data_IF_272714634949
#
_entry.id   IF_272714634949
#
_cell.length_a   1.000
_cell.length_b   1.000
_cell.length_c   1.000
_cell.angle_alpha   90.00
_cell.angle_beta   90.00
_cell.angle_gamma   90.00
#
_symmetry.space_group_name_H-M   'P 1'
#
loop_
_entity.id
_entity.type
_entity.pdbx_description
1 polymer ?
#
# COMPACT_ATOMS: atom_id res chain seq x y z
N UNK A 1 18.34 26.02 21.83
CA UNK A 1 17.63 25.29 20.81
C UNK A 1 17.50 24.21 21.00
N UNK A 2 16.39 24.12 22.26
CA UNK A 2 15.79 22.48 23.18
C UNK A 2 15.39 22.02 22.31
N UNK A 3 15.87 20.34 21.94
CA UNK A 3 15.01 19.94 21.94
C UNK A 3 14.18 18.92 22.57
N UNK A 4 13.06 19.04 23.38
CA UNK A 4 12.37 18.46 24.15
C UNK A 4 12.03 16.90 23.12
N UNK A 5 12.26 15.55 24.42
CA UNK A 5 12.05 14.61 23.54
C UNK A 5 10.68 14.05 23.02
N UNK A 6 10.44 14.15 21.92
CA UNK A 6 9.43 13.99 21.41
C UNK A 6 8.71 12.61 21.62
N UNK A 7 7.43 12.86 21.99
CA UNK A 7 6.87 11.27 22.82
C UNK A 7 6.98 10.48 21.10
N UNK A 8 6.85 9.07 21.81
CA UNK A 8 7.15 7.66 21.12
C UNK A 8 6.29 8.19 20.11
N UNK A 9 6.40 8.10 18.69
CA UNK A 9 5.66 8.04 17.49
C UNK A 9 5.79 6.22 17.43
N UNK A 10 4.93 5.95 16.79
CA UNK A 10 4.95 4.57 16.31
C UNK A 10 5.98 3.78 15.38
N UNK A 11 6.59 3.11 15.48
CA UNK A 11 7.86 2.69 14.37
C UNK A 11 7.57 2.81 13.42
N UNK A 12 6.11 2.39 12.76
CA UNK A 12 6.34 2.83 10.86
C UNK A 12 6.13 4.37 10.79
N UNK A 13 5.71 5.14 11.89
CA UNK A 13 5.72 6.56 11.62
C UNK A 13 7.13 7.19 11.83
N UNK A 14 7.97 6.02 12.37
CA UNK A 14 9.14 6.86 12.52
C UNK A 14 9.98 6.44 11.30
N UNK A 15 10.03 5.13 10.90
CA UNK A 15 10.76 4.74 9.21
C UNK A 15 10.49 5.93 8.32
N UNK A 16 8.75 6.30 8.11
CA UNK A 16 8.35 7.16 6.95
C UNK A 16 8.67 8.41 7.38
N UNK A 17 8.48 9.07 8.36
CA UNK A 17 8.79 10.22 8.74
C UNK A 17 10.49 10.73 8.38
N UNK A 18 11.04 10.39 7.07
CA UNK A 18 12.71 10.68 7.65
C UNK A 18 12.83 11.60 7.39
N UNK A 19 12.34 13.21 7.30
CA UNK A 19 12.31 14.34 7.27
C UNK A 19 12.40 14.42 8.56
N UNK A 20 11.89 14.18 9.62
CA UNK A 20 11.68 14.79 11.14
C UNK A 20 10.36 15.29 11.15
N UNK A 21 9.53 15.05 10.04
CA UNK A 21 7.66 15.82 10.61
C UNK A 21 7.21 14.89 10.16
N UNK A 22 6.09 15.56 10.28
CA UNK A 22 4.65 14.03 10.26
C UNK A 22 3.92 13.87 8.95
N UNK A 23 3.67 13.09 8.43
CA UNK A 23 2.88 12.96 7.51
C UNK A 23 1.59 11.71 7.58
N UNK A 24 0.84 11.95 8.45
CA UNK A 24 -0.19 10.98 8.85
C UNK A 24 -0.83 10.50 8.20
N UNK A 25 -1.31 10.94 7.11
CA UNK A 25 -2.25 10.89 5.91
C UNK A 25 -1.27 10.45 4.76
N UNK A 26 -0.11 10.84 4.32
CA UNK A 26 0.64 9.64 3.43
C UNK A 26 1.09 8.66 4.27
N UNK A 27 0.78 7.72 5.32
CA UNK A 27 1.82 7.17 6.00
C UNK A 27 0.90 6.27 5.93
N UNK A 28 -0.44 6.84 6.68
CA UNK A 28 -1.72 5.40 6.44
C UNK A 28 -2.24 5.61 4.78
N UNK A 29 -2.25 6.20 3.67
CA UNK A 29 -2.19 5.75 2.35
C UNK A 29 -0.89 4.81 1.92
N UNK A 30 0.19 5.15 2.42
CA UNK A 30 1.20 4.27 2.00
C UNK A 30 1.18 2.63 2.88
N UNK A 31 1.02 2.50 3.72
CA UNK A 31 0.10 1.44 4.51
C UNK A 31 -0.92 0.60 4.02
N UNK A 32 -2.13 1.29 3.80
CA UNK A 32 -3.09 0.66 3.35
C UNK A 32 -2.85 0.30 1.87
N UNK A 33 -1.94 1.54 0.96
CA UNK A 33 -1.41 0.65 -0.35
C UNK A 33 -0.45 -0.40 -0.71
N UNK A 34 0.19 -1.03 0.89
CA UNK A 34 1.05 -2.01 0.85
C UNK A 34 -0.12 -3.31 1.41
N UNK A 35 -0.66 -2.95 2.10
CA UNK A 35 -2.10 -4.15 2.77
C UNK A 35 -2.96 -4.69 1.47
N UNK A 36 -3.68 -3.51 0.63
CA UNK A 36 -4.31 -4.10 -0.22
C UNK A 36 -3.62 -4.68 -1.68
N UNK A 37 -2.57 -4.42 -1.63
CA UNK A 37 -1.42 -4.85 -2.91
C UNK A 37 -0.80 -6.38 -2.27
N UNK A 38 -0.21 -6.77 -1.22
CA UNK A 38 -0.31 -7.61 -0.75
C UNK A 38 -1.52 -8.67 -0.60
N UNK A 39 -2.44 -8.33 -0.03
CA UNK A 39 -4.23 -9.20 0.10
C UNK A 39 -3.92 -9.71 -1.47
N UNK A 40 -4.34 -8.69 -2.21
CA UNK A 40 -4.62 -9.17 -3.81
C UNK A 40 -3.82 -10.19 -3.82
N UNK A 41 -2.44 -9.60 -4.47
CA UNK A 41 -1.42 -10.62 -4.64
C UNK A 41 -1.39 -12.27 -3.83
N UNK A 42 -1.73 -12.31 -2.83
CA UNK A 42 -1.76 -13.71 -2.11
C UNK A 42 -3.35 -14.03 -2.63
N UNK A 43 -4.50 -13.47 -2.78
CA UNK A 43 -5.83 -13.90 -3.09
C UNK A 43 -5.85 -14.47 -4.20
N UNK A 44 -4.57 -14.31 -5.30
CA UNK A 44 -4.65 -14.34 -6.61
C UNK A 44 -3.64 -15.72 -6.68
N UNK A 45 -3.26 -16.53 -6.04
CA UNK A 45 -3.37 -18.11 -5.64
C UNK A 45 -4.42 -18.59 -5.41
N UNK A 46 -5.61 -18.18 -5.19
CA UNK A 46 -6.44 -18.83 -4.99
C UNK A 46 -7.71 -18.85 -5.66
N UNK A 47 -8.00 -19.61 -6.75
CA UNK A 47 -9.15 -19.39 -7.72
C UNK A 47 -10.08 -19.13 -7.10
N UNK A 48 -11.07 -19.70 -6.23
CA UNK A 48 -12.25 -18.71 -5.32
C UNK A 48 -11.47 -17.56 -4.49
N UNK A 49 -11.02 -17.09 -4.83
CA UNK A 49 -10.77 -15.56 -3.88
C UNK A 49 -10.58 -14.63 -5.40
N UNK A 50 -10.60 -14.88 -6.69
CA UNK A 50 -10.36 -14.34 -7.67
C UNK A 50 -10.66 -12.66 -7.95
N UNK A 51 -12.29 -12.91 -7.68
CA UNK A 51 -12.92 -11.33 -7.17
C UNK A 51 -12.40 -10.56 -6.12
N UNK A 52 -11.70 -10.99 -5.01
CA UNK A 52 -11.36 -10.44 -4.33
C UNK A 52 -10.00 -9.70 -4.55
N UNK A 53 -9.23 -10.48 -5.13
CA UNK A 53 -7.89 -10.20 -5.58
C UNK A 53 -7.96 -9.17 -7.15
N UNK A 54 -9.16 -9.59 -7.70
CA UNK A 54 -9.41 -8.30 -9.13
C UNK A 54 -9.73 -7.04 -8.07
N UNK A 55 -10.62 -7.05 -7.04
CA UNK A 55 -11.30 -5.59 -6.54
C UNK A 55 -10.46 -5.11 -5.66
N UNK A 56 -9.65 -6.03 -4.56
CA UNK A 56 -8.45 -5.00 -3.94
C UNK A 56 -7.39 -4.84 -4.52
N UNK A 57 -6.72 -5.31 -5.80
CA UNK A 57 -6.08 -5.20 -6.50
C UNK A 57 -5.99 -3.76 -7.19
N UNK A 58 -7.32 -3.92 -7.54
CA UNK A 58 -7.68 -2.34 -8.63
C UNK A 58 -7.65 -1.47 -7.33
N UNK A 59 -8.36 -1.68 -6.39
CA UNK A 59 -8.18 -0.33 -5.46
C UNK A 59 -7.10 -0.02 -4.79
N UNK A 60 -6.05 -0.93 -4.32
CA UNK A 60 -4.57 -1.43 -4.26
C UNK A 60 -3.91 -0.44 -5.25
N UNK A 61 -3.84 -0.96 -6.81
CA UNK A 61 -3.09 -0.06 -7.76
C UNK A 61 -3.60 1.66 -7.47
N UNK A 62 -4.69 1.81 -7.96
CA UNK A 62 -5.42 2.69 -8.27
C UNK A 62 -4.30 3.95 -6.88
N UNK A 63 -4.90 3.18 -5.69
CA UNK A 63 -4.80 4.20 -4.38
C UNK A 63 -3.31 4.40 -4.17
N UNK A 64 -2.70 3.67 -4.73
CA UNK A 64 -1.05 3.15 -4.09
C UNK A 64 -0.21 4.50 -5.49
N UNK A 65 -1.06 4.40 -6.77
CA UNK A 65 -0.57 5.82 -7.85
C UNK A 65 -0.75 6.40 -7.21
N UNK A 66 -1.94 6.54 -6.84
CA UNK A 66 -2.71 8.53 -6.01
C UNK A 66 -1.73 8.55 -4.84
N UNK A 67 -1.22 7.26 -4.09
CA UNK A 67 -0.27 7.85 -2.45
C UNK A 67 0.84 8.03 -3.27
N UNK A 68 2.01 7.94 -4.14
CA UNK A 68 2.95 8.03 -4.90
C UNK A 68 2.77 9.19 -4.87
N UNK A 69 1.80 10.34 -5.98
CA UNK A 69 1.74 11.63 -6.06
C UNK A 69 1.76 12.47 -5.13
N UNK A 70 1.08 12.40 -4.00
CA UNK A 70 1.06 12.59 -2.93
C UNK A 70 2.25 12.69 -1.60
N UNK A 71 3.06 11.44 -1.66
CA UNK A 71 4.15 10.78 -1.05
C UNK A 71 4.86 12.37 -0.03
N UNK A 72 5.45 12.73 0.65
CA UNK A 72 6.27 13.47 0.89
C UNK A 72 7.59 12.65 1.08
N UNK A 73 8.01 11.28 1.46
CA UNK A 73 9.09 11.13 1.88
C UNK A 73 9.70 9.72 0.79
N UNK A 74 10.69 9.67 0.72
CA UNK A 74 11.31 7.91 0.00
C UNK A 74 10.91 7.63 0.59
N UNK A 75 10.69 7.15 1.59
CA UNK A 75 10.77 5.63 1.81
C UNK A 75 8.93 5.48 1.56
N UNK A 76 8.51 6.01 1.38
CA UNK A 76 6.79 6.23 1.58
C UNK A 76 6.81 5.95 0.38
N UNK A 77 7.13 6.20 -0.61
CA UNK A 77 7.19 6.04 -2.18
C UNK A 77 7.84 4.68 -2.52
N UNK A 78 8.92 4.45 -2.22
CA UNK A 78 9.62 2.72 -2.11
C UNK A 78 8.33 1.38 -1.51
N UNK A 79 7.92 1.64 0.20
CA UNK A 79 6.74 1.14 0.31
C UNK A 79 5.67 1.13 -0.72
N UNK A 80 4.95 2.00 -1.25
CA UNK A 80 4.17 2.59 -2.43
C UNK A 80 4.34 1.59 -3.78
N UNK A 81 5.49 1.85 -4.09
CA UNK A 81 5.86 0.93 -5.44
C UNK A 81 5.95 -1.21 -5.20
N UNK A 82 5.86 -1.25 -3.99
CA UNK A 82 5.75 -2.56 -3.95
C UNK A 82 4.27 -3.27 -3.84
N UNK A 83 3.97 -2.16 -3.06
CA UNK A 83 2.10 -2.09 -2.73
C UNK A 83 1.32 -2.07 -4.22
N UNK A 84 2.12 -1.01 -4.98
CA UNK A 84 1.52 -1.07 -6.50
C UNK A 84 1.49 -2.61 -7.13
N UNK A 85 2.80 -3.07 -7.20
CA UNK A 85 3.04 -3.93 -8.49
C UNK A 85 2.23 -5.49 -7.48
N UNK A 86 2.64 -5.52 -6.16
CA UNK A 86 1.81 -6.42 -5.38
C UNK A 86 0.15 -6.72 -6.38
N UNK A 87 -0.25 -5.40 -6.11
CA UNK A 87 -1.87 -4.85 -5.98
C UNK A 87 -2.05 -5.68 -8.08
N UNK A 88 -0.99 -4.90 -8.53
CA UNK A 88 -1.14 -5.32 -10.48
C UNK A 88 -0.98 -6.75 -10.69
N UNK A 89 -0.05 -7.32 -9.98
CA UNK A 89 -0.30 -8.89 -9.92
C UNK A 89 -1.25 -9.33 -9.50
N UNK A 90 -1.65 -9.08 -8.48
CA UNK A 90 -3.10 -9.80 -7.41
C UNK A 90 -4.35 -9.86 -8.96
N UNK A 91 -4.31 -8.60 -9.49
CA UNK A 91 -5.46 -8.37 -10.61
C UNK A 91 -4.93 -9.33 -11.39
N UNK A 92 -3.92 -9.40 -12.39
CA UNK A 92 -3.82 -10.07 -12.97
C UNK A 92 -3.92 -12.00 -13.05
N UNK A 93 -3.63 -12.16 -11.95
CA UNK A 93 -4.37 -13.21 -10.99
C UNK A 93 -5.59 -13.51 -10.94
N UNK A 94 -6.06 -12.45 -10.46
CA UNK A 94 -8.01 -12.39 -10.74
C UNK A 94 -8.40 -12.74 -12.00
N UNK A 95 -8.04 -12.05 -12.97
CA UNK A 95 -8.48 -11.66 -13.81
C UNK A 95 -8.45 -12.98 -15.09
N UNK A 96 -7.21 -13.89 -14.59
CA UNK A 96 -6.41 -15.58 -15.16
C UNK A 96 -7.36 -16.47 -14.70
N UNK A 97 -8.33 -15.98 -13.42
CA UNK A 97 -9.16 -16.96 -12.93
C UNK A 97 -10.51 -16.97 -12.80
N UNK A 98 -10.93 -15.80 -13.29
CA UNK A 98 -12.29 -15.51 -13.20
C UNK A 98 -13.02 -13.95 -13.42
N UNK A 99 -12.01 -12.90 -12.88
CA UNK A 99 -12.49 -11.78 -12.89
C UNK A 99 -13.06 -11.23 -11.47
N UNK A 100 -13.96 -10.24 -11.67
CA UNK A 100 -14.69 -9.27 -10.91
C UNK A 100 -15.42 -10.10 -10.15
N UNK A 101 -16.26 -11.34 -11.09
CA UNK A 101 -17.47 -12.41 -10.42
C UNK A 101 -17.26 -12.97 -9.80
N UNK A 102 -17.93 -13.44 -8.76
CA UNK A 102 -17.07 -15.14 -8.67
C UNK A 102 -17.83 -16.09 -9.12
#
# INVERSE_FOLDING_TARGET
>A
MTDAPRPPGNPISRLLDSDGRRHPVQNVLSVVTIACGLIAFVAGFFPAAHAVACWLGVVGFVGGLYSQYVSATTPERALNIVGIVASFVGVAFGIYHGGFYP
#
